data_IF_937333401916
#
_entry.id   IF_937333401916
#
_cell.length_a   1.000
_cell.length_b   1.000
_cell.length_c   1.000
_cell.angle_alpha   90.00
_cell.angle_beta   90.00
_cell.angle_gamma   90.00
#
_symmetry.space_group_name_H-M   'P 1'
#
loop_
_entity.id
_entity.type
_entity.pdbx_description
1 polymer ?
#
# COMPACT_ATOMS: atom_id res chain seq x y z
N UNK A 1 38.90 -93.72 -21.76
CA UNK A 1 37.12 -93.60 -20.94
C UNK A 1 36.33 -93.08 -21.60
N UNK A 2 35.67 -92.81 -22.14
CA UNK A 2 33.92 -92.99 -21.62
C UNK A 2 33.70 -92.25 -20.56
N UNK A 3 33.17 -91.30 -20.65
CA UNK A 3 31.45 -91.26 -20.15
C UNK A 3 30.54 -89.64 -20.79
N UNK A 4 29.18 -90.50 -20.93
CA UNK A 4 28.54 -89.06 -21.04
C UNK A 4 27.59 -89.04 -20.69
N UNK A 5 26.18 -87.99 -20.59
CA UNK A 5 24.90 -87.82 -20.14
C UNK A 5 25.40 -87.21 -18.71
N UNK A 6 23.94 -86.42 -18.33
CA UNK A 6 22.68 -86.42 -18.45
C UNK A 6 22.19 -84.62 -18.52
N UNK A 7 21.42 -84.67 -19.03
CA UNK A 7 20.67 -82.87 -19.09
C UNK A 7 19.62 -82.80 -17.57
N UNK A 8 19.77 -81.90 -17.03
CA UNK A 8 18.02 -81.11 -16.49
C UNK A 8 18.07 -79.77 -16.84
N UNK A 9 17.35 -79.35 -17.66
CA UNK A 9 16.28 -78.32 -17.66
C UNK A 9 15.87 -77.40 -16.50
N UNK A 10 16.34 -76.15 -15.48
CA UNK A 10 16.00 -75.69 -14.53
C UNK A 10 15.31 -74.05 -15.69
N UNK A 11 13.90 -73.82 -15.36
CA UNK A 11 13.50 -72.65 -16.27
C UNK A 11 13.58 -71.88 -14.53
N UNK A 12 14.11 -70.78 -14.68
CA UNK A 12 14.43 -70.31 -13.24
C UNK A 12 14.06 -68.55 -14.26
N UNK A 13 12.25 -68.12 -13.83
CA UNK A 13 12.11 -66.92 -14.15
C UNK A 13 12.43 -65.98 -13.54
N UNK A 14 12.88 -64.86 -14.74
CA UNK A 14 12.88 -63.23 -14.30
C UNK A 14 11.53 -62.67 -13.38
N UNK A 15 11.72 -62.50 -12.64
CA UNK A 15 11.83 -60.72 -12.38
C UNK A 15 12.19 -60.57 -10.57
N UNK A 16 12.92 -59.23 -10.95
CA UNK A 16 12.96 -58.64 -9.93
C UNK A 16 13.71 -57.14 -10.14
N UNK A 17 12.56 -56.08 -11.31
CA UNK A 17 13.03 -55.15 -11.86
C UNK A 17 13.06 -54.26 -10.96
N UNK A 18 14.67 -54.04 -10.62
CA UNK A 18 14.94 -52.63 -10.13
C UNK A 18 14.59 -51.47 -10.96
N UNK A 19 13.14 -50.92 -10.81
CA UNK A 19 12.24 -50.03 -11.48
C UNK A 19 13.39 -48.64 -11.59
N UNK A 20 14.34 -48.94 -12.47
CA UNK A 20 14.65 -47.03 -13.02
C UNK A 20 13.27 -46.34 -13.04
N UNK A 21 13.65 -45.44 -11.84
CA UNK A 21 12.98 -44.45 -12.02
C UNK A 21 12.49 -43.50 -13.36
N UNK A 22 12.43 -43.58 -14.46
CA UNK A 22 12.56 -42.94 -15.57
C UNK A 22 12.42 -41.61 -15.73
N UNK A 23 13.46 -41.42 -16.16
CA UNK A 23 14.32 -39.56 -16.38
C UNK A 23 13.34 -38.88 -16.92
N UNK A 24 12.34 -39.26 -17.12
CA UNK A 24 11.28 -38.58 -18.16
C UNK A 24 9.71 -37.56 -17.52
N UNK A 25 10.14 -37.45 -16.45
CA UNK A 25 9.12 -36.70 -15.67
C UNK A 25 9.67 -34.99 -15.71
N UNK A 26 9.84 -34.61 -16.92
CA UNK A 26 10.45 -33.17 -17.68
C UNK A 26 9.14 -32.15 -17.08
N UNK A 27 9.26 -31.80 -15.29
CA UNK A 27 8.83 -30.78 -15.12
C UNK A 27 8.64 -29.59 -16.04
N UNK A 28 7.12 -29.63 -16.96
CA UNK A 28 6.56 -28.49 -18.00
C UNK A 28 6.96 -27.24 -17.64
N UNK A 29 7.31 -27.08 -16.10
CA UNK A 29 7.96 -25.41 -15.86
C UNK A 29 9.21 -24.90 -15.38
N UNK A 30 10.33 -26.19 -15.65
CA UNK A 30 11.28 -26.10 -16.06
C UNK A 30 11.71 -25.11 -16.87
N UNK A 31 11.72 -24.85 -18.17
CA UNK A 31 11.89 -24.38 -19.00
C UNK A 31 11.64 -22.96 -19.02
N UNK A 32 9.97 -22.32 -18.12
CA UNK A 32 9.74 -20.85 -18.19
C UNK A 32 10.37 -20.49 -17.35
N UNK A 33 10.66 -19.34 -18.06
CA UNK A 33 11.37 -18.12 -17.43
C UNK A 33 10.21 -16.97 -16.99
N UNK A 34 9.19 -16.84 -16.16
CA UNK A 34 8.46 -16.46 -16.04
C UNK A 34 8.76 -15.43 -14.88
N UNK A 35 8.87 -13.96 -15.52
CA UNK A 35 9.34 -12.63 -14.70
C UNK A 35 7.95 -11.65 -14.19
N UNK A 36 8.30 -11.59 -12.73
CA UNK A 36 7.04 -10.98 -12.31
C UNK A 36 7.91 -9.49 -11.71
N UNK A 37 7.09 -8.06 -11.98
CA UNK A 37 7.35 -6.99 -11.45
C UNK A 37 6.17 -6.51 -11.11
N UNK A 38 5.84 -5.23 -10.52
CA UNK A 38 4.78 -4.52 -10.26
C UNK A 38 5.06 -2.85 -10.29
N UNK A 39 3.70 -2.38 -10.38
CA UNK A 39 3.78 -1.36 -10.29
C UNK A 39 2.81 -0.79 -9.08
N UNK A 40 3.49 -0.03 -8.20
CA UNK A 40 3.08 0.04 -6.61
C UNK A 40 2.51 1.86 -6.43
N UNK A 41 1.35 1.80 -5.37
CA UNK A 41 0.72 3.06 -5.02
C UNK A 41 1.21 2.32 -3.60
N UNK A 42 1.89 3.27 -2.95
CA UNK A 42 1.99 3.41 -1.32
C UNK A 42 0.76 3.52 -0.81
N UNK A 43 0.70 3.17 0.33
CA UNK A 43 -0.67 3.28 1.18
C UNK A 43 -0.50 4.30 2.23
N UNK A 44 -1.54 5.68 2.86
CA UNK A 44 -0.96 6.60 3.88
C UNK A 44 -1.18 5.97 5.16
N UNK A 45 -0.53 6.30 6.38
CA UNK A 45 -0.42 5.46 7.56
C UNK A 45 -2.13 5.54 7.94
N UNK A 46 -2.44 4.11 8.52
CA UNK A 46 -3.26 4.09 9.00
C UNK A 46 -5.36 3.61 7.91
N UNK A 47 -4.44 3.53 6.69
CA UNK A 47 -5.31 3.51 5.77
C UNK A 47 -5.39 2.21 5.03
N UNK A 48 -6.30 2.04 4.02
CA UNK A 48 -6.21 0.99 2.97
C UNK A 48 -6.48 1.84 1.51
N UNK A 49 -5.49 2.34 0.82
CA UNK A 49 -5.62 3.31 -0.16
C UNK A 49 -4.29 2.64 -0.97
N UNK A 50 -3.52 2.05 -0.86
CA UNK A 50 -2.28 1.31 -1.54
C UNK A 50 -3.32 0.10 -2.48
N UNK A 51 -2.28 0.21 -3.52
CA UNK A 51 -2.63 -0.43 -4.67
C UNK A 51 -1.39 -1.35 -4.93
N UNK A 52 -1.56 -2.00 -5.74
CA UNK A 52 -0.41 -2.71 -6.60
C UNK A 52 -0.99 -3.47 -7.82
N UNK A 53 -0.30 -3.25 -8.69
CA UNK A 53 -0.49 -4.11 -10.03
C UNK A 53 0.63 -4.42 -10.84
N UNK A 54 0.55 -5.84 -10.76
CA UNK A 54 1.45 -7.05 -11.69
C UNK A 54 1.27 -7.07 -13.03
N UNK A 55 2.90 -7.33 -13.22
CA UNK A 55 3.12 -7.28 -14.43
C UNK A 55 4.20 -8.91 -14.72
N UNK A 56 3.17 -9.88 -15.25
CA UNK A 56 4.00 -11.28 -15.66
C UNK A 56 4.17 -11.14 -17.65
N UNK A 57 5.33 -11.90 -17.45
CA UNK A 57 6.15 -11.76 -18.78
C UNK A 57 6.90 -13.58 -18.78
N UNK A 58 6.87 -14.07 -20.11
CA UNK A 58 7.62 -15.12 -20.31
C UNK A 58 6.62 -16.67 -20.82
N UNK A 59 5.29 -16.21 -20.33
CA UNK A 59 4.12 -17.01 -21.11
C UNK A 59 2.55 -16.28 -21.34
N UNK A 60 1.83 -16.90 -21.41
CA UNK A 60 0.30 -16.51 -21.36
C UNK A 60 -0.61 -16.59 -20.79
N UNK A 61 -1.83 -16.39 -20.19
CA UNK A 61 -3.06 -16.70 -20.17
C UNK A 61 -2.82 -16.44 -18.11
N UNK A 62 -2.12 -15.70 -17.86
CA UNK A 62 -1.84 -15.40 -16.86
C UNK A 62 -2.87 -14.94 -15.65
N UNK A 63 -2.99 -15.69 -14.36
CA UNK A 63 -3.63 -15.20 -13.17
C UNK A 63 -2.83 -15.15 -12.46
N UNK A 64 -3.40 -14.16 -11.47
CA UNK A 64 -2.78 -13.54 -10.28
C UNK A 64 -3.26 -13.51 -8.72
N UNK A 65 -2.13 -13.80 -7.99
CA UNK A 65 -3.03 -13.99 -6.39
C UNK A 65 -1.80 -13.31 -5.16
N UNK A 66 -2.45 -12.65 -4.51
CA UNK A 66 -1.51 -12.22 -3.02
C UNK A 66 -1.76 -12.65 -2.09
N UNK A 67 -2.79 -13.91 -2.08
CA UNK A 67 -2.94 -15.07 -0.89
C UNK A 67 -2.46 -16.20 -1.35
N UNK A 68 -1.92 -16.62 -2.53
CA UNK A 68 -1.81 -17.92 -2.97
C UNK A 68 -2.64 -18.90 -3.37
N UNK A 69 -3.90 -18.50 -3.14
CA UNK A 69 -5.29 -19.38 -3.13
C UNK A 69 -6.46 -18.68 -4.01
N UNK A 70 -6.55 -17.42 -4.13
CA UNK A 70 -7.39 -16.88 -4.62
C UNK A 70 -6.45 -15.75 -5.82
N UNK A 71 -7.11 -16.81 -7.27
CA UNK A 71 -6.78 -16.19 -7.92
C UNK A 71 -7.47 -15.82 -9.26
N UNK A 72 -7.32 -14.29 -9.48
CA UNK A 72 -7.88 -13.65 -10.43
C UNK A 72 -6.81 -13.01 -11.78
N UNK A 73 -8.22 -12.92 -12.67
CA UNK A 73 -7.50 -12.42 -13.94
C UNK A 73 -6.71 -10.89 -14.11
N UNK A 74 -7.21 -10.22 -13.29
CA UNK A 74 -7.23 -8.79 -12.86
C UNK A 74 -5.82 -8.76 -12.63
N UNK A 75 -4.40 -7.59 -13.04
CA UNK A 75 -3.59 -7.79 -12.22
C UNK A 75 -3.50 -6.89 -10.78
N UNK A 76 -4.34 -5.90 -10.91
CA UNK A 76 -4.37 -4.54 -10.02
C UNK A 76 -5.31 -5.54 -8.43
N UNK A 77 -4.71 -5.21 -7.54
CA UNK A 77 -4.72 -5.40 -6.19
C UNK A 77 -4.89 -4.24 -5.51
N UNK A 78 -6.27 -3.47 -5.17
CA UNK A 78 -6.28 -2.02 -4.27
C UNK A 78 -6.79 -2.21 -3.14
N UNK A 79 -7.03 -1.63 -2.10
CA UNK A 79 -6.99 -1.33 -1.09
C UNK A 79 -6.02 -2.09 0.16
N UNK A 80 -5.29 -1.56 -0.31
CA UNK A 80 -3.93 -2.28 0.03
C UNK A 80 -3.73 -1.54 1.25
N UNK A 81 -3.49 -1.94 2.66
CA UNK A 81 -2.61 -1.20 3.74
C UNK A 81 -0.83 -0.97 3.23
N UNK A 82 -0.38 -0.21 4.04
CA UNK A 82 1.18 -0.80 3.95
C UNK A 82 1.87 -2.24 4.12
N UNK A 83 2.60 -2.61 3.87
CA UNK A 83 3.17 -3.97 3.90
C UNK A 83 3.83 -4.86 2.95
N UNK A 84 4.20 -5.73 3.38
CA UNK A 84 4.71 -6.81 2.26
C UNK A 84 3.44 -7.81 1.61
N UNK A 85 3.59 -7.74 0.17
CA UNK A 85 2.83 -8.82 -0.57
C UNK A 85 3.07 -9.68 -0.90
N UNK A 86 3.30 -10.32 -1.17
CA UNK A 86 3.47 -12.10 -2.42
C UNK A 86 2.62 -12.23 -3.12
N UNK A 87 3.22 -11.77 -4.57
CA UNK A 87 2.37 -11.66 -5.56
C UNK A 87 2.92 -12.76 -5.96
N UNK A 88 2.04 -13.69 -6.71
CA UNK A 88 2.04 -15.07 -7.20
C UNK A 88 1.41 -14.92 -8.45
N UNK A 89 2.11 -15.10 -9.64
CA UNK A 89 1.84 -15.77 -11.04
C UNK A 89 1.29 -16.41 -11.65
N UNK A 90 0.26 -17.18 -12.10
CA UNK A 90 0.30 -18.51 -12.31
C UNK A 90 0.20 -18.41 -13.82
N UNK A 91 0.47 -19.56 -15.05
CA UNK A 91 0.17 -19.24 -16.39
C UNK A 91 -0.64 -20.11 -16.89
N UNK A 92 -1.28 -20.07 -17.83
CA UNK A 92 -1.99 -21.12 -18.62
C UNK A 92 -1.60 -22.44 -18.62
N UNK A 93 -0.53 -22.62 -18.16
CA UNK A 93 0.07 -24.29 -17.90
C UNK A 93 0.22 -24.79 -16.71
N UNK A 94 -0.22 -23.62 -15.66
CA UNK A 94 -0.16 -24.00 -14.30
C UNK A 94 1.23 -23.75 -13.32
N UNK A 95 2.77 -22.91 -14.54
CA UNK A 95 3.31 -22.77 -14.20
C UNK A 95 3.13 -21.92 -13.18
N UNK A 96 3.75 -21.69 -12.16
CA UNK A 96 3.89 -20.33 -11.40
C UNK A 96 5.21 -19.77 -10.57
N UNK A 97 5.30 -18.55 -10.68
CA UNK A 97 6.40 -17.83 -10.17
C UNK A 97 5.86 -16.76 -9.10
N UNK A 98 6.63 -16.31 -8.00
CA UNK A 98 6.55 -15.73 -6.73
C UNK A 98 7.05 -14.66 -6.46
N UNK A 99 6.73 -13.11 -6.40
CA UNK A 99 7.97 -12.51 -5.65
C UNK A 99 7.27 -11.27 -4.68
N UNK A 100 7.88 -11.31 -3.61
CA UNK A 100 7.57 -10.08 -2.85
C UNK A 100 7.55 -8.73 -3.68
N UNK A 101 6.67 -7.49 -3.32
CA UNK A 101 6.09 -6.26 -3.03
C UNK A 101 6.54 -5.55 -2.21
N UNK A 102 6.47 -4.32 -1.91
CA UNK A 102 6.31 -3.38 -0.55
C UNK A 102 5.52 -2.70 -1.42
N UNK A 103 4.27 -1.97 -0.14
CA UNK A 103 3.30 -1.06 0.05
C UNK A 103 4.36 -0.48 0.73
N UNK A 104 5.04 0.98 0.85
CA UNK A 104 5.24 1.43 1.75
C UNK A 104 3.88 2.37 2.21
N UNK A 105 4.23 2.47 3.39
CA UNK A 105 3.75 3.77 4.29
C UNK A 105 4.15 5.15 3.94
N UNK A 106 3.23 5.96 3.16
CA UNK A 106 3.34 7.09 3.27
C UNK A 106 2.89 7.66 4.36
N UNK A 107 3.98 8.60 5.07
CA UNK A 107 3.30 9.90 5.87
C UNK A 107 2.43 10.75 5.25
N UNK A 108 1.48 10.79 5.58
CA UNK A 108 0.42 11.56 5.38
C UNK A 108 1.30 13.02 5.92
N UNK A 109 1.50 14.08 4.96
CA UNK A 109 1.99 14.91 5.15
C UNK A 109 0.73 16.04 6.30
N UNK A 110 1.16 15.36 7.41
CA UNK A 110 0.10 15.95 8.75
C UNK A 110 0.68 17.09 8.71
N UNK A 111 -0.35 18.28 8.66
CA UNK A 111 0.10 19.51 9.34
C UNK A 111 -0.11 19.61 10.68
N UNK A 112 1.01 19.20 11.49
CA UNK A 112 0.92 19.10 13.03
C UNK A 112 0.13 20.23 13.14
N UNK A 113 -0.73 20.59 13.78
CA UNK A 113 -1.63 21.57 14.62
C UNK A 113 -0.34 21.93 15.67
N UNK A 114 0.23 21.56 16.30
CA UNK A 114 0.84 21.83 17.44
C UNK A 114 2.54 22.69 16.73
N UNK A 115 2.72 22.14 15.81
CA UNK A 115 4.10 23.00 15.33
C UNK A 115 4.06 23.64 14.34
N UNK A 116 2.55 23.97 13.52
CA UNK A 116 2.65 24.80 12.48
C UNK A 116 1.13 25.11 12.30
N UNK A 117 0.07 25.14 13.14
CA UNK A 117 -0.87 25.91 13.16
C UNK A 117 -1.23 26.84 14.43
N UNK A 118 -1.06 26.21 15.56
CA UNK A 118 -0.86 26.78 16.89
C UNK A 118 0.12 27.99 17.40
N UNK A 119 0.79 27.91 16.26
CA UNK A 119 2.19 29.65 16.48
C UNK A 119 0.99 30.57 15.63
N UNK A 120 0.58 30.14 14.40
CA UNK A 120 -0.13 31.37 13.40
C UNK A 120 -1.30 31.57 14.15
N UNK A 121 -1.92 30.70 15.11
CA UNK A 121 -2.98 31.41 15.60
C UNK A 121 -2.76 31.97 16.88
N UNK A 122 -1.75 31.65 17.52
CA UNK A 122 -1.42 32.48 18.56
C UNK A 122 -0.38 33.62 18.59
N UNK A 123 0.26 33.67 17.33
CA UNK A 123 0.75 34.70 17.04
C UNK A 123 0.13 35.88 16.54
N UNK A 124 -0.69 35.44 15.63
CA UNK A 124 -1.09 36.34 14.27
C UNK A 124 -2.74 36.76 14.62
N UNK A 125 -3.70 35.59 15.17
CA UNK A 125 -4.97 35.56 15.37
C UNK A 125 -5.33 36.14 16.70
N UNK A 126 -4.67 35.51 18.03
CA UNK A 126 -4.88 35.65 19.65
C UNK A 126 -5.33 36.97 19.99
N UNK A 127 -4.61 37.75 19.74
CA UNK A 127 -4.95 39.06 19.92
C UNK A 127 -6.17 39.59 19.91
N UNK A 128 -7.23 39.32 18.62
CA UNK A 128 -8.54 39.94 18.58
C UNK A 128 -9.27 39.10 18.93
N UNK A 129 -8.93 37.85 18.86
CA UNK A 129 -10.02 36.29 18.94
C UNK A 129 -10.25 35.75 20.20
N UNK A 130 -9.18 36.25 21.40
CA UNK A 130 -9.49 35.69 22.54
C UNK A 130 -10.62 35.62 23.38
N UNK A 131 -11.24 36.58 23.03
CA UNK A 131 -12.45 37.26 23.84
C UNK A 131 -13.78 37.47 23.47
N UNK A 132 -14.35 36.50 22.80
CA UNK A 132 -15.41 36.28 22.19
C UNK A 132 -17.14 36.98 22.98
N UNK A 133 -17.71 37.75 22.79
CA UNK A 133 -18.93 38.28 23.53
C UNK A 133 -18.39 39.78 24.00
N UNK A 134 -17.22 40.44 23.32
CA UNK A 134 -17.89 42.33 23.45
C UNK A 134 -18.82 42.61 22.89
N UNK A 135 -19.30 43.53 23.32
CA UNK A 135 -20.71 43.94 22.59
C UNK A 135 -20.20 45.45 21.11
N UNK A 136 -20.87 44.44 19.88
CA UNK A 136 -20.84 44.92 19.23
C UNK A 136 -19.31 44.59 17.66
N UNK A 137 -18.75 43.30 18.56
CA UNK A 137 -17.88 42.77 17.59
C UNK A 137 -17.72 41.40 16.96
N UNK A 138 -18.52 40.64 16.10
CA UNK A 138 -19.20 39.47 15.86
C UNK A 138 -17.63 38.30 15.17
N UNK A 139 -16.92 38.52 16.35
CA UNK A 139 -15.91 37.72 15.49
C UNK A 139 -15.71 36.47 16.02
N UNK A 140 -14.90 35.32 15.26
CA UNK A 140 -14.94 34.46 16.29
C UNK A 140 -14.17 34.05 17.27
N UNK A 141 -14.97 33.41 18.28
CA UNK A 141 -14.04 32.86 19.47
C UNK A 141 -12.51 31.84 18.80
N UNK A 142 -11.10 31.90 19.19
CA UNK A 142 -11.00 31.12 18.99
C UNK A 142 -9.79 31.17 20.25
N UNK A 143 -10.44 31.01 21.78
CA UNK A 143 -9.63 31.00 23.09
C UNK A 143 -9.30 29.68 23.38
N UNK A 144 -10.04 28.67 22.63
CA UNK A 144 -9.32 27.29 22.91
C UNK A 144 -9.14 26.17 21.67
N UNK A 145 -8.31 25.38 21.68
CA UNK A 145 -7.75 24.23 20.63
C UNK A 145 -9.60 23.82 19.83
N UNK A 146 -10.30 23.37 20.65
CA UNK A 146 -11.80 23.15 20.39
C UNK A 146 -12.45 24.15 19.86
N UNK A 147 -12.09 25.25 19.85
CA UNK A 147 -12.79 26.54 19.19
C UNK A 147 -12.23 27.53 17.92
N UNK A 148 -11.01 27.19 17.97
CA UNK A 148 -10.19 27.04 16.47
C UNK A 148 -10.57 25.40 15.80
N UNK A 149 -11.19 24.72 15.77
CA UNK A 149 -11.17 23.37 15.48
C UNK A 149 -12.73 23.65 14.56
N UNK A 150 -13.52 24.41 15.95
CA UNK A 150 -14.97 25.17 15.19
C UNK A 150 -15.22 25.72 14.42
N UNK A 151 -14.08 26.79 14.08
CA UNK A 151 -14.06 27.78 13.14
C UNK A 151 -12.77 27.35 12.08
N UNK A 152 -12.46 26.45 12.10
CA UNK A 152 -11.60 26.29 10.84
C UNK A 152 -11.62 26.36 9.60
N UNK A 153 -13.38 26.17 9.38
CA UNK A 153 -13.56 26.43 7.95
C UNK A 153 -13.59 27.65 8.00
N UNK A 154 -13.68 28.55 8.38
CA UNK A 154 -13.88 30.04 8.20
C UNK A 154 -12.45 30.72 8.32
N UNK A 155 -11.77 30.36 9.74
CA UNK A 155 -10.59 30.64 9.25
C UNK A 155 -9.81 30.75 8.11
N UNK A 156 -9.96 29.59 7.37
CA UNK A 156 -9.88 29.04 6.21
C UNK A 156 -10.06 29.90 5.26
N UNK A 157 -11.64 30.51 4.93
CA UNK A 157 -12.27 31.18 4.30
C UNK A 157 -11.48 32.46 4.12
N UNK A 158 -11.23 32.87 5.28
CA UNK A 158 -10.75 34.52 5.27
C UNK A 158 -9.42 34.63 5.34
N UNK A 159 -8.41 33.91 6.00
CA UNK A 159 -7.05 34.11 5.33
C UNK A 159 -6.75 33.78 4.05
N UNK A 160 -7.72 32.73 3.26
CA UNK A 160 -7.34 32.31 1.51
C UNK A 160 -7.68 33.87 1.25
N UNK A 161 -8.91 34.71 1.48
CA UNK A 161 -9.51 35.85 0.62
C UNK A 161 -8.33 37.11 1.34
N UNK A 162 -7.58 36.79 2.39
CA UNK A 162 -6.69 38.07 2.53
C UNK A 162 -7.66 38.85 3.44
N UNK A 163 -8.88 38.91 3.42
CA UNK A 163 -9.69 39.55 4.35
C UNK A 163 -8.97 39.52 6.05
N UNK A 164 -8.08 38.57 6.74
CA UNK A 164 -7.39 38.17 8.30
C UNK A 164 -5.87 37.83 7.62
N UNK A 165 -4.91 38.28 8.38
CA UNK A 165 -5.27 39.07 9.64
C UNK A 165 -5.27 40.69 9.50
N UNK A 166 -5.80 41.70 9.72
CA UNK A 166 -6.28 42.99 9.78
C UNK A 166 -4.82 43.97 10.09
N UNK A 167 -4.05 44.18 9.25
CA UNK A 167 -2.89 44.86 9.28
C UNK A 167 -1.69 44.55 9.14
N UNK A 168 -1.70 43.13 8.22
CA UNK A 168 -0.85 42.18 8.37
C UNK A 168 -1.17 41.54 6.83
N UNK A 169 -0.43 40.28 6.47
CA UNK A 169 -0.95 39.24 5.80
C UNK A 169 -0.42 37.95 5.96
N UNK A 170 -0.33 36.93 5.86
CA UNK A 170 0.01 35.74 6.41
C UNK A 170 0.41 35.19 4.96
N UNK A 171 2.06 34.88 5.09
CA UNK A 171 2.50 33.93 4.14
C UNK A 171 2.00 32.93 2.98
N UNK A 172 2.50 33.21 2.21
CA UNK A 172 1.72 32.28 1.31
C UNK A 172 2.12 30.40 2.04
N UNK A 173 2.69 30.48 2.53
CA UNK A 173 3.62 29.21 2.65
C UNK A 173 2.63 28.57 4.27
N UNK A 174 2.01 30.02 5.44
CA UNK A 174 1.15 29.84 6.17
C UNK A 174 -0.56 29.56 6.10
N UNK A 175 -0.36 30.19 4.78
CA UNK A 175 -2.09 30.21 4.13
C UNK A 175 -2.01 28.45 3.58
N UNK A 176 -0.91 27.78 3.19
CA UNK A 176 -1.48 26.96 2.49
C UNK A 176 -1.03 25.81 3.81
N UNK A 177 -0.58 25.43 4.73
CA UNK A 177 -0.44 25.44 5.86
C UNK A 177 -1.91 25.00 6.34
N UNK A 178 -2.36 26.57 6.82
CA UNK A 178 -4.02 26.38 6.84
C UNK A 178 -4.64 25.50 6.19
N UNK A 179 -5.24 25.59 4.78
CA UNK A 179 -5.71 24.87 3.62
C UNK A 179 -5.70 23.47 4.26
N UNK A 180 -4.65 23.16 4.33
CA UNK A 180 -4.02 21.56 4.08
C UNK A 180 -4.58 20.94 5.50
N UNK A 181 -4.07 21.75 6.73
CA UNK A 181 -5.03 21.33 7.95
C UNK A 181 -6.71 20.97 7.97
N UNK A 182 -6.87 21.91 7.37
CA UNK A 182 -8.57 21.86 7.04
C UNK A 182 -8.99 21.21 6.61
N UNK A 183 -8.52 20.70 5.43
CA UNK A 183 -8.20 19.58 4.37
C UNK A 183 -8.36 18.18 5.13
N UNK A 184 -7.29 18.34 5.93
CA UNK A 184 -7.32 17.22 7.01
C UNK A 184 -8.33 16.91 7.88
N UNK A 185 -9.38 17.50 8.33
CA UNK A 185 -10.32 17.97 9.14
C UNK A 185 -10.49 18.59 10.33
N UNK A 186 -8.97 19.53 9.99
CA UNK A 186 -8.44 20.14 11.16
C UNK A 186 -8.59 19.46 12.85
N UNK A 187 -7.12 18.45 12.57
CA UNK A 187 -6.66 17.70 14.01
C UNK A 187 -6.25 18.92 15.02
N UNK A 188 -6.54 18.87 15.96
CA UNK A 188 -5.92 19.47 17.26
C UNK A 188 -4.60 19.14 18.25
N UNK A 189 -4.57 17.98 17.95
CA UNK A 189 -3.87 17.10 18.99
C UNK A 189 -3.00 16.10 18.22
N UNK A 190 -2.02 16.49 17.10
CA UNK A 190 -1.08 16.35 16.26
C UNK A 190 0.23 16.88 15.82
#
# INVERSE_FOLDING_TARGET
MRASMYAVSLLFTAPLWLGACSEDDADPCASRNISLTASITNAHEGENDGSLTANASGSAGFTFSIDGSNFQTSPTFSGLAAGTYTVTAKDGETCTASQQFTVDELADSQVSYDAQIRPIIEDVCWSCHKQAGQPGFPHADLSTDDKVKANASRINTEVQAGRMPKGGSLSSAEKAAIAAWVAEGAPVNN
#
